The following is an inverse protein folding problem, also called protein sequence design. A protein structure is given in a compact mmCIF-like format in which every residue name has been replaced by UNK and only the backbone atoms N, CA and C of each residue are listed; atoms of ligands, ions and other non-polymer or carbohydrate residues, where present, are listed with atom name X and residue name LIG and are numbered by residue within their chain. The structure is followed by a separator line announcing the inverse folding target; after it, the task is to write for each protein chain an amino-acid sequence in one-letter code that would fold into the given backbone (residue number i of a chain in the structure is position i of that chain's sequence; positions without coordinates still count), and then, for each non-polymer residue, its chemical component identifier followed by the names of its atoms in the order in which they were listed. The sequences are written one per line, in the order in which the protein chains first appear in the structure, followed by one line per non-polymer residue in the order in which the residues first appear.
data_IF_149296701169
#
_entry.id   IF_149296701169
#
_cell.length_a   1.000
_cell.length_b   1.000
_cell.length_c   1.000
_cell.angle_alpha   90.00
_cell.angle_beta   90.00
_cell.angle_gamma   90.00
#
_symmetry.space_group_name_H-M   'P 1'
#
loop_
_entity.id
_entity.type
_entity.pdbx_description
1 polymer ?
#
# COMPACT_ATOMS: atom_id res chain seq x y z
N UNK A 1 7.07 12.15 18.48
CA UNK A 1 8.44 11.79 17.22
C UNK A 1 9.34 12.71 17.09
N UNK A 2 10.40 12.46 16.84
CA UNK A 2 11.86 13.34 17.03
C UNK A 2 11.40 14.70 15.79
N UNK A 3 11.36 15.87 16.12
CA UNK A 3 11.47 16.93 15.00
C UNK A 3 12.01 17.01 13.62
N UNK A 4 13.66 16.00 14.10
CA UNK A 4 14.18 15.98 13.02
C UNK A 4 13.43 14.77 11.62
N UNK A 5 13.04 13.58 12.38
CA UNK A 5 12.40 12.63 11.52
C UNK A 5 11.24 13.24 10.58
N UNK A 6 10.56 14.22 11.56
CA UNK A 6 9.24 14.65 10.33
C UNK A 6 9.57 15.39 9.74
N UNK A 7 10.81 16.50 9.77
CA UNK A 7 11.64 17.39 8.62
C UNK A 7 12.05 16.34 7.22
N UNK A 8 12.58 15.29 7.70
CA UNK A 8 13.04 14.38 6.63
C UNK A 8 12.01 13.63 6.00
N UNK A 9 11.03 13.45 6.51
CA UNK A 9 9.51 12.44 6.49
C UNK A 9 9.00 13.73 5.72
N UNK A 10 8.71 15.09 6.13
CA UNK A 10 7.95 15.80 5.13
C UNK A 10 9.30 16.41 3.49
N UNK A 11 10.30 16.87 3.49
CA UNK A 11 11.04 16.31 2.35
C UNK A 11 11.17 15.57 1.99
N UNK A 12 10.72 13.80 2.10
CA UNK A 12 10.82 13.46 1.23
C UNK A 12 9.36 13.19 0.54
N UNK A 13 8.33 13.27 0.84
CA UNK A 13 6.97 13.37 0.37
C UNK A 13 7.25 14.87 -0.64
N UNK A 14 7.40 16.02 -0.08
CA UNK A 14 7.40 16.95 -1.49
C UNK A 14 8.51 16.64 -2.24
N UNK A 15 9.82 15.94 -2.60
CA UNK A 15 10.88 15.62 -3.36
C UNK A 15 9.74 14.80 -4.13
N UNK A 16 9.23 14.03 -3.89
CA UNK A 16 8.44 12.67 -4.44
C UNK A 16 7.27 13.07 -5.45
N UNK A 17 6.73 13.56 -3.94
CA UNK A 17 5.64 14.50 -4.91
C UNK A 17 5.98 15.67 -6.02
N UNK A 18 6.84 16.34 -5.57
CA UNK A 18 6.73 17.45 -6.56
C UNK A 18 7.75 17.12 -8.12
N UNK A 19 7.58 15.88 -8.49
CA UNK A 19 8.21 14.77 -9.68
C UNK A 19 6.89 14.46 -10.53
N UNK A 20 5.87 15.36 -10.44
CA UNK A 20 4.66 15.13 -10.73
C UNK A 20 4.20 15.26 -12.04
N UNK A 21 4.04 14.06 -13.01
CA UNK A 21 3.97 14.36 -14.57
C UNK A 21 2.47 13.14 -15.05
N UNK A 22 2.39 13.58 -15.80
CA UNK A 22 1.08 12.87 -16.21
C UNK A 22 1.43 11.07 -16.42
N UNK A 23 2.54 11.06 -16.72
CA UNK A 23 2.83 9.68 -17.01
C UNK A 23 3.04 8.61 -15.55
N UNK A 24 3.65 9.73 -14.67
CA UNK A 24 3.55 9.06 -13.36
C UNK A 24 2.61 9.31 -12.66
N UNK A 25 1.48 10.25 -12.81
CA UNK A 25 0.46 10.37 -11.87
C UNK A 25 -0.25 9.21 -12.68
N UNK A 26 -0.73 8.93 -13.70
CA UNK A 26 -1.30 7.99 -14.20
C UNK A 26 -0.71 6.26 -13.65
N UNK A 27 0.30 6.03 -13.78
CA UNK A 27 0.99 5.04 -13.06
C UNK A 27 0.94 4.70 -11.76
N UNK A 28 1.33 5.93 -11.09
CA UNK A 28 0.93 5.44 -9.76
C UNK A 28 -0.38 5.66 -8.68
N UNK A 29 -1.55 6.29 -9.74
CA UNK A 29 -2.66 5.90 -10.01
C UNK A 29 -3.04 4.46 -9.79
N UNK A 30 -2.56 4.07 -10.72
CA UNK A 30 -2.84 2.61 -11.09
C UNK A 30 -2.02 1.75 -10.21
N UNK A 31 -1.16 1.62 -9.47
CA UNK A 31 -0.12 0.99 -8.38
C UNK A 31 -1.49 1.10 -6.72
N UNK A 32 -1.65 2.15 -6.70
CA UNK A 32 -2.33 2.63 -6.05
C UNK A 32 -4.19 2.05 -5.72
N UNK A 33 -4.50 1.61 -6.79
CA UNK A 33 -5.50 1.03 -7.35
C UNK A 33 -6.17 -0.41 -6.35
N UNK A 34 -7.01 -0.67 -5.68
CA UNK A 34 -7.86 -2.14 -5.52
C UNK A 34 -7.83 -2.73 -6.45
N UNK A 35 -8.57 -2.52 -7.63
CA UNK A 35 -9.02 -3.24 -8.68
C UNK A 35 -8.01 -3.63 -9.56
N UNK A 36 -7.09 -2.97 -10.04
CA UNK A 36 -5.55 -3.06 -10.10
C UNK A 36 -5.02 -4.42 -10.65
N UNK A 37 -5.33 -5.03 -9.42
CA UNK A 37 -4.56 -6.12 -8.82
C UNK A 37 -5.32 -7.37 -8.72
N UNK A 38 -6.29 -7.10 -9.02
CA UNK A 38 -6.98 -8.33 -9.56
C UNK A 38 -6.70 -9.78 -9.97
N UNK A 39 -5.68 -9.05 -11.26
CA UNK A 39 -5.28 -10.03 -12.08
C UNK A 39 -4.22 -10.94 -11.49
N UNK A 40 -3.86 -10.12 -10.41
CA UNK A 40 -2.73 -10.87 -9.76
C UNK A 40 -3.08 -11.51 -8.96
N UNK A 41 -4.53 -11.35 -8.06
CA UNK A 41 -4.73 -12.45 -7.09
C UNK A 41 -5.31 -13.75 -7.64
N UNK A 42 -5.90 -13.34 -9.11
CA UNK A 42 -6.53 -14.58 -10.08
C UNK A 42 -5.41 -15.35 -9.88
N UNK A 43 -4.28 -14.57 -10.46
CA UNK A 43 -2.83 -15.54 -10.40
C UNK A 43 -2.18 -16.47 -9.76
N UNK A 44 -2.49 -15.67 -7.89
CA UNK A 44 -2.01 -16.33 -7.14
C UNK A 44 -2.82 -17.89 -6.83
N UNK A 45 -4.47 -17.13 -6.77
CA UNK A 45 -4.80 -18.96 -6.87
C UNK A 45 -5.23 -19.49 -7.62
N UNK A 46 -4.46 -19.40 -9.00
CA UNK A 46 -4.71 -20.29 -9.80
C UNK A 46 -3.19 -21.34 -9.27
N UNK A 47 -2.00 -20.78 -8.88
CA UNK A 47 -0.96 -21.15 -9.00
C UNK A 47 -1.19 -22.09 -7.42
N UNK A 48 -2.19 -21.16 -7.07
CA UNK A 48 -2.10 -22.60 -5.12
C UNK A 48 -2.95 -23.63 -5.77
N UNK A 49 -4.29 -23.45 -6.67
CA UNK A 49 -4.89 -24.48 -6.80
C UNK A 49 -4.33 -25.86 -7.93
N UNK A 50 -3.65 -24.87 -8.88
CA UNK A 50 -2.66 -25.73 -9.62
C UNK A 50 -1.72 -26.86 -8.64
N UNK A 51 -1.23 -26.24 -8.01
CA UNK A 51 -0.11 -27.05 -7.03
C UNK A 51 -0.72 -27.83 -5.61
N UNK A 52 -1.68 -26.79 -5.09
CA UNK A 52 -2.30 -27.76 -3.92
C UNK A 52 -3.71 -28.33 -4.41
N UNK A 53 -4.48 -28.27 -5.02
CA UNK A 53 -5.31 -28.55 -4.97
C UNK A 53 -6.69 -27.38 -4.53
N UNK A 54 -7.88 -27.56 -5.03
CA UNK A 54 -9.25 -26.50 -4.32
C UNK A 54 -9.23 -26.30 -3.08
N UNK A 55 -9.54 -27.59 -2.65
CA UNK A 55 -9.52 -27.18 -0.68
C UNK A 55 -8.49 -26.48 -0.50
N UNK A 56 -7.17 -26.77 -0.69
CA UNK A 56 -6.20 -25.65 -0.23
C UNK A 56 -5.89 -24.13 -0.92
N UNK A 57 -6.46 -24.20 -1.94
CA UNK A 57 -7.04 -22.42 -2.71
C UNK A 57 -8.16 -22.11 -1.81
N UNK A 58 -9.14 -23.09 -1.30
CA UNK A 58 -10.35 -21.89 -0.56
C UNK A 58 -9.49 -21.87 1.29
N UNK A 59 -8.46 -22.71 1.76
CA UNK A 59 -7.93 -22.20 2.61
C UNK A 59 -6.98 -21.03 2.51
N UNK A 60 -6.29 -21.20 1.75
CA UNK A 60 -5.48 -20.42 1.15
C UNK A 60 -6.22 -18.67 0.98
N UNK A 61 -7.03 -18.77 0.05
CA UNK A 61 -8.00 -17.55 0.18
C UNK A 61 -9.01 -16.93 1.51
N UNK A 62 -9.38 -18.17 2.54
CA UNK A 62 -9.94 -17.77 4.24
C UNK A 62 -8.71 -16.70 4.35
N UNK A 63 -7.23 -17.26 4.47
CA UNK A 63 -6.42 -16.85 5.62
C UNK A 63 -5.99 -16.11 5.04
N UNK A 64 -5.89 -15.66 3.70
CA UNK A 64 -5.13 -14.15 2.94
C UNK A 64 -6.58 -12.98 3.28
N UNK A 65 -7.98 -13.61 3.78
CA UNK A 65 -9.01 -12.84 4.00
C UNK A 65 -8.85 -12.19 5.50
N UNK A 66 -8.58 -13.43 6.35
CA UNK A 66 -8.48 -13.54 7.45
C UNK A 66 -6.85 -12.72 7.85
N UNK A 67 -5.90 -12.52 7.55
CA UNK A 67 -5.03 -11.69 7.56
C UNK A 67 -5.17 -10.03 6.99
N UNK A 68 -6.01 -10.13 5.69
CA UNK A 68 -6.34 -8.66 5.67
C UNK A 68 -7.22 -7.64 6.46
N UNK A 69 -7.96 -8.44 6.81
CA UNK A 69 -8.97 -7.93 8.22
C UNK A 69 -8.35 -7.91 9.12
N UNK A 70 -7.34 -8.46 9.65
CA UNK A 70 -6.69 -8.16 10.48
C UNK A 70 -5.77 -7.22 10.67
N UNK A 71 -4.86 -7.20 9.66
CA UNK A 71 -4.30 -5.80 9.35
C UNK A 71 -4.81 -4.55 9.06
N UNK A 72 -6.01 -4.89 8.94
CA UNK A 72 -6.69 -3.18 8.58
C UNK A 72 -7.17 -2.89 10.25
N UNK A 73 -7.64 -3.92 10.86
CA UNK A 73 -8.41 -3.95 12.45
C UNK A 73 -7.16 -3.20 13.30
N UNK A 74 -6.03 -3.77 12.87
CA UNK A 74 -4.86 -3.43 13.81
C UNK A 74 -4.42 -1.83 13.46
N UNK A 75 -3.83 -1.96 11.97
CA UNK A 75 -3.34 -0.10 11.67
C UNK A 75 -4.63 0.90 11.91
N UNK A 76 -5.65 0.18 12.16
CA UNK A 76 -7.04 1.39 12.64
C UNK A 76 -6.82 1.48 14.17
N UNK A 77 -7.19 0.26 14.91
CA UNK A 77 -7.01 0.68 15.98
C UNK A 77 -6.27 0.78 17.19
N UNK A 78 -4.87 -0.01 16.71
CA UNK A 78 -3.68 0.32 17.61
C UNK A 78 -2.62 1.40 16.91
N UNK A 79 -2.70 1.78 15.82
CA UNK A 79 -1.75 2.84 15.15
C UNK A 79 -2.58 3.68 14.98
N UNK A 80 -3.99 4.42 13.64
CA UNK A 80 -3.70 5.32 13.22
C UNK A 80 -5.23 6.08 14.60
N UNK A 81 -5.90 5.29 15.52
CA UNK A 81 -6.25 5.93 16.31
C UNK A 81 -5.64 6.68 17.64
N UNK A 82 -4.09 5.66 17.93
CA UNK A 82 -3.73 5.78 18.97
C UNK A 82 -3.08 6.96 18.91
N UNK A 83 -1.67 6.72 17.48
CA UNK A 83 -1.10 7.79 17.68
C UNK A 83 -1.63 9.31 16.62
N UNK A 84 -2.92 9.18 16.28
CA UNK A 84 -3.62 10.36 15.54
C UNK A 84 -2.34 11.05 14.36
N UNK A 85 -1.59 10.77 13.97
CA UNK A 85 -0.79 11.12 13.20
C UNK A 85 -1.42 11.52 11.51
N UNK A 86 -1.60 12.87 11.36
CA UNK A 86 -2.27 13.64 9.83
C UNK A 86 -1.38 13.30 9.05
N UNK A 87 -2.24 12.67 7.85
CA UNK A 87 -1.66 12.35 6.71
C UNK A 87 -0.81 14.12 5.94
N UNK A 88 0.01 13.41 5.08
CA UNK A 88 0.74 14.75 4.53
C UNK A 88 -0.94 15.58 3.80
N UNK A 89 -1.69 14.85 3.50
CA UNK A 89 -2.93 16.04 2.65
C UNK A 89 -3.74 16.54 3.52
N UNK A 90 -3.65 16.37 4.60
CA UNK A 90 -4.14 16.77 6.00
C UNK A 90 -3.08 17.45 7.17
N UNK A 91 -2.48 17.75 6.69
CA UNK A 91 -1.46 18.60 7.17
C UNK A 91 -1.71 20.31 6.83
N UNK A 92 -1.78 21.26 7.90
CA UNK A 92 -2.39 22.60 7.65
C UNK A 92 -1.56 23.01 6.35
N UNK A 93 0.17 22.96 6.85
CA UNK A 93 1.03 24.19 6.05
C UNK A 93 1.81 22.83 4.63
N UNK A 94 1.52 22.01 5.20
CA UNK A 94 2.19 20.56 3.97
C UNK A 94 1.55 20.51 2.50
N UNK A 95 0.07 20.03 3.12
CA UNK A 95 -1.23 20.06 1.82
C UNK A 95 -1.17 21.49 0.81
N UNK A 96 -0.62 22.35 1.21
CA UNK A 96 -0.51 23.61 0.76
C UNK A 96 0.52 23.28 -0.85
N UNK A 97 1.54 22.45 -0.50
CA UNK A 97 2.68 22.73 -1.06
C UNK A 97 2.53 21.27 -2.23
N UNK A 98 1.71 20.06 -2.14
CA UNK A 98 1.17 19.32 -2.34
C UNK A 98 0.51 18.97 -3.55
N UNK A 99 0.87 18.05 -4.87
CA UNK A 99 -0.03 17.68 -6.01
C UNK A 99 -0.89 17.00 -5.35
N UNK A 100 -2.03 16.62 -5.69
CA UNK A 100 -3.11 15.64 -5.49
C UNK A 100 -3.19 15.33 -6.97
N UNK A 101 -3.84 14.20 -6.71
CA UNK A 101 -4.57 13.38 -8.08
C UNK A 101 -6.17 13.88 -7.77
N UNK A 102 -6.52 14.68 -9.21
CA UNK A 102 -7.82 14.45 -9.44
C UNK A 102 -8.64 13.11 -9.67
N UNK A 103 -9.90 12.64 -9.09
CA UNK A 103 -10.49 11.37 -9.62
C UNK A 103 -11.07 12.02 -10.85
N UNK A 104 -11.91 10.89 -11.50
CA UNK A 104 -12.44 11.35 -12.81
C UNK A 104 -13.70 11.99 -12.51
N UNK A 105 -14.20 11.54 -11.42
CA UNK A 105 -15.26 12.61 -11.18
C UNK A 105 -15.07 14.08 -10.45
N UNK A 106 -13.97 14.55 -10.35
CA UNK A 106 -13.52 15.88 -9.87
C UNK A 106 -13.21 16.01 -8.98
N UNK A 107 -12.86 15.02 -7.91
CA UNK A 107 -12.55 15.01 -6.34
C UNK A 107 -11.29 14.49 -6.17
N UNK A 108 -10.78 15.43 -5.17
CA UNK A 108 -9.18 15.76 -4.88
C UNK A 108 -9.34 14.49 -3.81
N UNK A 109 -8.04 13.46 -4.68
CA UNK A 109 -8.01 12.09 -3.60
C UNK A 109 -6.84 12.38 -2.17
N UNK A 110 -7.31 12.24 -1.21
CA UNK A 110 -6.64 12.77 -0.20
C UNK A 110 -6.60 11.85 1.13
N UNK A 111 -7.14 10.37 0.59
CA UNK A 111 -7.33 9.32 1.59
C UNK A 111 -7.96 9.87 2.89
N UNK A 112 -7.52 9.38 3.90
CA UNK A 112 -8.64 9.49 5.35
C UNK A 112 -7.40 10.42 6.25
N UNK A 113 -8.04 10.86 7.50
CA UNK A 113 -7.67 11.35 8.15
C UNK A 113 -5.98 11.38 9.03
N UNK A 114 -6.10 10.00 9.45
CA UNK A 114 -4.95 9.18 9.75
C UNK A 114 -4.11 8.77 8.83
N UNK A 115 -2.45 8.50 8.93
CA UNK A 115 -1.75 7.68 8.28
C UNK A 115 -1.06 6.67 8.76
N UNK A 116 -0.43 6.59 10.07
CA UNK A 116 0.48 5.93 10.74
C UNK A 116 -0.46 4.67 11.16
N UNK A 117 -0.17 3.48 10.67
CA UNK A 117 0.40 3.01 9.75
C UNK A 117 -0.10 2.97 8.55
N UNK A 118 0.59 2.70 7.06
CA UNK A 118 -0.30 2.73 5.77
C UNK A 118 -0.81 1.28 5.63
N UNK A 119 -2.09 1.21 6.01
CA UNK A 119 -2.97 -0.22 5.30
C UNK A 119 -2.43 -0.95 4.03
N UNK A 120 -2.43 -0.07 3.05
CA UNK A 120 -1.89 -0.37 2.03
C UNK A 120 -0.61 -1.43 1.56
N UNK A 121 0.12 -0.65 2.25
CA UNK A 121 1.30 -0.82 2.51
C UNK A 121 1.62 -2.64 3.13
N UNK A 122 0.91 -2.32 4.33
CA UNK A 122 0.90 -3.38 5.15
C UNK A 122 0.51 -4.72 4.58
N UNK A 123 -1.33 -4.57 4.03
CA UNK A 123 -1.63 -5.59 3.04
C UNK A 123 -1.04 -6.24 1.90
N UNK A 124 -0.13 -5.39 1.31
CA UNK A 124 0.54 -6.20 0.00
C UNK A 124 1.96 -7.07 0.55
N UNK A 125 2.53 -6.46 1.85
CA UNK A 125 3.95 -7.06 2.19
C UNK A 125 3.35 -8.14 3.07
N UNK A 126 1.66 -8.38 3.82
CA UNK A 126 1.34 -9.35 4.33
C UNK A 126 0.98 -10.50 3.01
N UNK A 127 0.32 -10.39 1.46
CA UNK A 127 0.13 -10.96 0.51
C UNK A 127 1.31 -11.77 0.15
N UNK A 128 2.82 -10.63 -0.39
CA UNK A 128 4.12 -10.86 -0.50
C UNK A 128 5.02 -12.43 0.45
N UNK A 129 4.42 -11.91 1.55
CA UNK A 129 4.67 -13.33 2.32
C UNK A 129 4.22 -14.82 2.37
N UNK A 130 2.91 -14.59 2.59
CA UNK A 130 1.93 -15.44 2.37
C UNK A 130 2.15 -15.95 1.28
N UNK A 131 1.83 -15.55 0.10
CA UNK A 131 2.17 -15.95 -1.38
C UNK A 131 3.16 -16.65 -1.67
N UNK A 132 4.53 -15.83 -1.67
CA UNK A 132 6.06 -16.16 -1.36
C UNK A 132 6.14 -17.11 -0.98
N UNK A 133 5.95 -17.51 0.31
CA UNK A 133 6.02 -18.53 1.50
C UNK A 133 5.25 -19.93 0.61
N UNK A 134 3.99 -19.51 0.87
CA UNK A 134 2.68 -20.90 0.06
C UNK A 134 3.73 -21.43 -1.20
N UNK A 135 4.01 -20.69 -2.08
CA UNK A 135 4.78 -21.45 -3.69
C UNK A 135 5.78 -20.98 -3.53
N UNK A 136 6.94 -20.42 -2.35
CA UNK A 136 8.27 -20.92 -2.65
C UNK A 136 8.81 -22.43 -3.47
N UNK A 137 8.02 -23.72 -3.12
CA UNK A 137 8.83 -24.31 -3.56
C UNK A 137 8.75 -24.70 -4.94
N UNK A 138 7.62 -24.26 -6.01
CA UNK A 138 7.62 -24.57 -6.86
C UNK A 138 7.37 -22.93 -7.90
N UNK A 139 7.90 -21.46 -7.24
CA UNK A 139 7.58 -20.72 -7.64
C UNK A 139 8.96 -19.41 -7.17
N UNK A 140 10.20 -19.99 -6.80
CA UNK A 140 11.11 -19.55 -5.69
C UNK A 140 11.02 -17.96 -6.13
N UNK A 141 11.28 -17.33 -7.47
CA UNK A 141 11.67 -15.78 -8.15
C UNK A 141 10.35 -15.34 -7.07
N UNK A 142 9.26 -15.77 -7.54
CA UNK A 142 7.78 -15.08 -7.13
C UNK A 142 8.03 -14.22 -5.94
N UNK A 143 8.52 -14.72 -4.52
CA UNK A 143 8.55 -13.58 -3.60
C UNK A 143 9.10 -12.25 -4.02
N UNK A 144 10.40 -12.27 -4.84
CA UNK A 144 10.85 -11.23 -5.41
C UNK A 144 10.46 -9.99 -6.11
N UNK A 145 9.12 -10.60 -6.63
CA UNK A 145 8.31 -9.79 -7.77
C UNK A 145 7.07 -9.37 -6.88
N UNK A 146 6.65 -9.99 -5.78
CA UNK A 146 5.79 -9.30 -5.12
C UNK A 146 5.71 -8.67 -4.39
N UNK A 147 7.60 -8.37 -3.80
CA UNK A 147 8.21 -7.57 -2.68
C UNK A 147 8.33 -5.93 -3.62
N UNK A 148 8.61 -6.17 -4.93
CA UNK A 148 8.46 -5.44 -6.01
C UNK A 148 7.42 -4.43 -5.85
N UNK A 149 6.53 -5.38 -6.17
CA UNK A 149 5.11 -4.82 -6.25
C UNK A 149 4.75 -3.92 -5.01
N UNK A 150 4.92 -4.71 -4.04
CA UNK A 150 4.57 -4.20 -2.68
C UNK A 150 5.17 -2.62 -2.55
N UNK A 151 6.62 -2.66 -2.43
CA UNK A 151 7.33 -1.37 -2.44
C UNK A 151 7.01 -0.37 -3.71
N UNK A 152 6.37 -0.88 -4.95
CA UNK A 152 5.87 0.24 -5.80
C UNK A 152 4.45 0.37 -5.22
N UNK A 153 3.31 -0.21 -4.39
CA UNK A 153 2.68 0.07 -3.89
C UNK A 153 2.63 1.15 -2.90
N UNK A 154 3.45 0.78 -2.45
CA UNK A 154 4.17 1.42 -0.55
C UNK A 154 4.52 2.72 -1.21
N UNK A 155 5.30 3.16 -2.11
CA UNK A 155 6.14 4.40 -2.58
C UNK A 155 5.02 5.43 -3.33
N UNK A 156 3.60 4.40 -4.58
CA UNK A 156 2.35 5.28 -4.95
C UNK A 156 1.71 6.01 -3.83
N UNK A 157 1.68 5.63 -2.59
CA UNK A 157 1.22 6.10 -1.13
C UNK A 157 1.52 7.35 -0.97
N UNK A 158 3.18 7.27 -1.00
CA UNK A 158 3.95 8.59 -0.78
C UNK A 158 3.73 9.66 -1.61
N UNK A 159 3.99 9.03 -2.85
CA UNK A 159 3.68 9.71 -4.50
C UNK A 159 2.09 10.88 -4.11
N UNK A 160 1.20 10.12 -4.39
CA UNK A 160 0.26 10.72 -4.01
C UNK A 160 -0.23 11.62 -2.77
N UNK A 161 1.08 11.59 -1.97
CA UNK A 161 0.98 12.79 -1.13
C UNK A 161 0.07 12.39 0.01
N UNK A 162 -0.44 10.95 0.58
CA UNK A 162 -1.19 10.20 1.31
C UNK A 162 -0.54 9.90 2.58
N UNK A 163 0.31 9.68 2.45
CA UNK A 163 1.76 8.54 3.73
C UNK A 163 2.84 9.53 3.39
N UNK A 164 3.32 9.41 4.30
CA UNK A 164 5.20 9.68 4.94
C UNK A 164 5.65 8.62 4.56
N UNK A 165 7.13 8.63 3.88
CA UNK A 165 7.76 7.54 3.78
C UNK A 165 7.94 6.54 5.52
N UNK A 166 8.00 7.14 6.33
CA UNK A 166 7.85 6.25 7.71
C UNK A 166 6.33 5.74 7.96
N UNK A 167 5.62 5.86 7.35
CA UNK A 167 4.06 5.27 7.45
C UNK A 167 4.03 3.70 6.31
N UNK A 168 4.91 4.05 5.55
CA UNK A 168 4.79 2.64 4.69
C UNK A 168 5.96 1.66 4.86
N UNK A 169 6.90 2.10 6.10
CA UNK A 169 8.43 1.16 6.29
C UNK A 169 7.91 0.50 7.34
#
# INVERSE_FOLDING_TARGET
MIEWLKAIDSSIVLAINGIHNHFLDTLFWLFSGKLTWIPLYLLLLFFVWKYFGFRKMILFLVIVGATIALVDFTSVIFFKETFQRYRPSHHLVLSKQLYFHVAANGEVYKGGQYGFVSSHAANFFSLTILAGMTLRAYRKNLIWLLLIIACMVSLSRVYLGVHYPSDVI
#
